data_IF_531055417958
#
_entry.id   IF_531055417958
#
_cell.length_a   1.000
_cell.length_b   1.000
_cell.length_c   1.000
_cell.angle_alpha   90.00
_cell.angle_beta   90.00
_cell.angle_gamma   90.00
#
_symmetry.space_group_name_H-M   'P 1'
#
loop_
_entity.id
_entity.type
_entity.pdbx_description
1 polymer ?
#
# COMPACT_ATOMS: atom_id res chain seq x y z
N UNK A 1 12.43 2.66 -12.53
CA UNK A 1 11.33 2.12 -12.09
C UNK A 1 10.75 3.46 -10.87
N UNK A 2 11.79 3.23 -9.87
CA UNK A 2 11.12 3.55 -8.48
C UNK A 2 10.31 5.18 -8.45
N UNK A 3 11.94 5.95 -8.60
CA UNK A 3 11.12 7.12 -8.78
C UNK A 3 9.54 7.90 -9.83
N UNK A 4 9.55 6.98 -11.22
CA UNK A 4 8.42 7.42 -11.64
C UNK A 4 7.69 6.89 -11.02
N UNK A 5 7.42 5.85 -10.29
CA UNK A 5 6.27 5.42 -9.28
C UNK A 5 6.11 6.36 -8.29
N UNK A 6 6.99 7.03 -7.62
CA UNK A 6 7.24 8.49 -6.24
C UNK A 6 6.92 9.43 -7.10
N UNK A 7 6.93 9.34 -8.23
CA UNK A 7 6.10 10.80 -8.70
C UNK A 7 4.58 11.02 -8.92
N UNK A 8 4.31 9.60 -9.58
CA UNK A 8 3.08 9.73 -9.82
C UNK A 8 2.26 9.49 -8.28
N UNK A 9 2.77 9.11 -7.23
CA UNK A 9 2.23 9.24 -5.76
C UNK A 9 2.33 10.22 -5.58
N UNK A 10 3.08 11.40 -5.56
CA UNK A 10 3.36 12.62 -5.16
C UNK A 10 2.56 13.81 -5.63
N UNK A 11 2.09 13.21 -6.58
CA UNK A 11 0.52 13.91 -7.36
C UNK A 11 -0.64 13.98 -6.49
N UNK A 12 -0.76 11.99 -6.36
CA UNK A 12 -2.34 11.68 -5.33
C UNK A 12 -2.00 12.11 -3.98
N UNK A 13 -0.82 12.32 -3.49
CA UNK A 13 -0.74 12.64 -2.35
C UNK A 13 -0.75 13.88 -2.00
N UNK A 14 -0.52 14.43 -3.19
CA UNK A 14 -0.88 16.16 -2.97
C UNK A 14 -2.15 16.50 -3.07
N UNK A 15 -3.49 15.99 -3.73
CA UNK A 15 -4.56 15.61 -3.75
C UNK A 15 -5.18 15.60 -2.32
N UNK A 16 -4.25 14.51 -1.96
CA UNK A 16 -4.74 13.83 -0.51
C UNK A 16 -4.83 15.18 0.52
N UNK A 17 -3.30 16.02 0.28
CA UNK A 17 -3.03 17.20 1.10
C UNK A 17 -4.05 18.47 0.87
N UNK A 18 -4.58 18.43 -0.24
CA UNK A 18 -5.70 19.76 -1.09
C UNK A 18 -7.11 19.32 0.41
N UNK A 19 -7.13 20.84 0.76
CA UNK A 19 -7.98 21.22 1.29
C UNK A 19 -9.72 21.03 0.31
N UNK A 20 -10.56 20.42 1.35
CA UNK A 20 -12.15 20.46 0.33
C UNK A 20 -12.46 22.08 0.44
N UNK A 21 -12.32 22.49 -0.85
CA UNK A 21 -13.26 23.65 -1.08
C UNK A 21 -14.50 23.93 -0.05
N UNK A 22 -14.89 24.62 0.03
CA UNK A 22 -15.78 25.17 1.00
C UNK A 22 -17.38 25.06 0.18
N UNK A 23 -17.53 24.12 -0.12
CA UNK A 23 -19.09 23.51 -0.93
C UNK A 23 -19.66 22.90 0.38
N UNK A 24 -21.08 23.90 0.57
CA UNK A 24 -22.00 23.61 1.52
C UNK A 24 -22.28 22.27 1.91
N UNK A 25 -22.30 21.82 3.40
CA UNK A 25 -22.58 20.94 3.96
C UNK A 25 -24.24 19.90 3.71
N UNK A 26 -23.81 19.28 2.27
CA UNK A 26 -24.43 18.26 2.43
C UNK A 26 -24.13 16.93 3.04
N UNK A 27 -24.56 16.67 4.23
CA UNK A 27 -24.50 15.18 5.17
C UNK A 27 -24.22 14.45 4.08
N UNK A 28 -22.83 13.64 3.34
CA UNK A 28 -22.41 12.34 2.53
C UNK A 28 -23.01 11.43 2.95
N UNK A 29 -23.91 10.83 2.19
CA UNK A 29 -24.81 9.37 2.09
C UNK A 29 -23.91 8.35 2.80
N UNK A 30 -23.83 7.46 4.01
CA UNK A 30 -23.28 6.65 4.49
C UNK A 30 -22.88 5.94 3.27
N UNK A 31 -20.89 5.63 2.74
CA UNK A 31 -20.67 5.07 2.37
C UNK A 31 -21.00 3.69 2.41
N UNK A 32 -21.43 2.71 1.67
CA UNK A 32 -21.54 1.57 1.84
C UNK A 32 -20.21 0.93 2.00
N UNK A 33 -19.79 0.18 2.89
CA UNK A 33 -18.81 -0.90 3.56
C UNK A 33 -18.33 -1.93 2.04
N UNK A 34 -17.02 -2.49 1.61
CA UNK A 34 -17.07 -3.21 0.91
C UNK A 34 -17.44 -4.73 0.70
N UNK A 35 -18.02 -4.57 2.57
CA UNK A 35 -18.77 -5.99 2.77
C UNK A 35 -20.17 -5.69 2.39
N UNK A 36 -20.72 -4.61 2.01
CA UNK A 36 -22.33 -4.67 1.96
C UNK A 36 -22.59 -4.33 0.40
N UNK A 37 -21.06 -3.89 0.00
CA UNK A 37 -21.49 -4.01 -1.83
C UNK A 37 -21.04 -5.37 -2.30
N UNK A 38 -20.47 -5.83 -1.60
CA UNK A 38 -19.48 -7.43 -2.41
C UNK A 38 -19.84 -8.60 -1.74
N UNK A 39 -20.88 -8.92 -1.01
CA UNK A 39 -21.16 -9.87 0.02
C UNK A 39 -20.88 -11.64 -0.46
N UNK A 40 -20.76 -11.50 -2.32
CA UNK A 40 -20.21 -13.10 -2.69
C UNK A 40 -18.52 -12.84 -2.78
N UNK A 41 -17.79 -11.66 -2.67
CA UNK A 41 -16.56 -11.81 -2.03
C UNK A 41 -16.17 -12.18 -0.72
N UNK A 42 -17.08 -12.39 0.47
CA UNK A 42 -16.26 -12.12 1.79
C UNK A 42 -16.09 -13.42 2.20
N UNK A 43 -14.72 -13.34 2.82
CA UNK A 43 -14.36 -14.89 3.05
C UNK A 43 -14.72 -15.41 4.43
N UNK A 44 -14.85 -17.00 4.08
CA UNK A 44 -15.83 -17.18 5.32
C UNK A 44 -15.13 -18.32 6.36
N UNK A 45 -13.49 -18.54 5.33
CA UNK A 45 -12.87 -19.21 5.88
C UNK A 45 -11.34 -18.87 6.74
N UNK A 46 -11.37 -19.21 8.18
CA UNK A 46 -10.92 -18.79 9.19
C UNK A 46 -9.28 -18.90 9.16
N UNK A 47 -8.92 -19.83 8.40
CA UNK A 47 -7.64 -20.61 8.11
C UNK A 47 -7.23 -19.06 6.94
N UNK A 48 -7.41 -19.46 6.21
CA UNK A 48 -7.43 -18.03 4.83
C UNK A 48 -7.40 -16.67 5.79
N UNK A 49 -8.50 -16.59 6.12
CA UNK A 49 -8.23 -15.00 6.86
C UNK A 49 -7.06 -14.65 7.92
N UNK A 50 -6.24 -15.67 8.43
CA UNK A 50 -5.73 -16.02 9.55
C UNK A 50 -4.14 -15.61 8.84
N UNK A 51 -4.17 -16.28 7.41
CA UNK A 51 -2.76 -16.01 6.92
C UNK A 51 -2.72 -14.64 6.34
N UNK A 52 -3.43 -14.12 5.82
CA UNK A 52 -3.88 -12.92 5.42
C UNK A 52 -3.85 -11.55 6.35
N UNK A 53 -3.93 -11.99 7.58
CA UNK A 53 -3.64 -10.98 8.57
C UNK A 53 -2.60 -11.49 9.12
N UNK A 54 -1.38 -12.04 8.88
CA UNK A 54 0.00 -12.13 9.71
C UNK A 54 0.41 -11.91 8.36
N UNK A 55 0.31 -11.45 7.28
CA UNK A 55 1.38 -11.14 6.02
C UNK A 55 1.02 -10.00 6.07
N UNK A 56 0.38 -9.44 6.36
CA UNK A 56 -0.24 -7.90 7.22
C UNK A 56 0.29 -7.21 7.98
N UNK A 57 0.56 -7.84 9.06
CA UNK A 57 1.16 -8.08 10.18
C UNK A 57 2.31 -7.45 10.27
N UNK A 58 3.14 -9.00 9.62
CA UNK A 58 4.41 -8.65 9.00
C UNK A 58 4.87 -7.41 8.04
N UNK A 59 4.32 -7.14 7.06
CA UNK A 59 4.20 -6.35 6.29
C UNK A 59 4.51 -4.89 6.17
N UNK A 60 3.45 -4.30 7.77
CA UNK A 60 3.42 -3.24 8.26
C UNK A 60 4.18 -3.30 9.48
N UNK A 61 4.90 -4.02 10.39
CA UNK A 61 5.85 -3.91 10.81
C UNK A 61 7.47 -3.42 10.31
N UNK A 62 7.36 -4.17 8.53
CA UNK A 62 8.49 -4.18 8.17
C UNK A 62 8.51 -2.14 7.21
N UNK A 63 7.62 -1.93 7.14
CA UNK A 63 6.73 -0.55 6.86
C UNK A 63 7.75 0.00 7.33
N UNK A 64 6.69 0.01 8.89
CA UNK A 64 7.48 0.93 10.55
C UNK A 64 9.23 1.24 10.04
N UNK A 65 9.63 -0.29 10.19
CA UNK A 65 10.64 0.22 11.04
C UNK A 65 11.95 0.76 9.14
N UNK A 66 11.66 0.46 8.28
CA UNK A 66 12.13 1.02 7.09
C UNK A 66 11.56 2.89 7.32
N UNK A 67 10.41 3.38 8.16
CA UNK A 67 9.86 4.61 7.64
C UNK A 67 10.90 5.20 9.27
N UNK A 68 11.54 4.61 9.83
CA UNK A 68 12.45 4.67 11.01
C UNK A 68 13.80 4.55 10.33
N UNK A 69 13.95 4.13 9.23
CA UNK A 69 15.66 3.92 9.03
C UNK A 69 15.94 5.40 8.72
N UNK A 70 17.56 5.14 8.95
CA UNK A 70 17.76 6.77 8.58
C UNK A 70 18.03 7.31 7.47
N UNK A 71 18.69 8.35 6.52
CA UNK A 71 18.40 8.42 5.34
C UNK A 71 19.27 9.34 5.02
N UNK A 72 20.44 9.28 5.72
CA UNK A 72 21.68 9.48 5.83
C UNK A 72 22.76 9.22 4.00
N UNK A 73 22.17 7.44 4.08
CA UNK A 73 22.37 7.35 2.79
C UNK A 73 21.97 6.79 1.76
N UNK A 74 20.62 7.87 1.80
CA UNK A 74 19.69 8.08 0.35
C UNK A 74 20.17 9.08 -0.43
N UNK A 75 20.16 8.96 -1.78
CA UNK A 75 20.06 10.09 -2.72
C UNK A 75 18.89 10.96 -2.44
N UNK A 76 19.05 12.08 -2.39
CA UNK A 76 17.58 13.07 -2.13
C UNK A 76 17.19 13.99 -3.19
N UNK A 77 16.56 13.55 -3.77
CA UNK A 77 15.65 14.96 -4.66
C UNK A 77 14.47 16.39 -4.28
N UNK A 78 14.71 17.21 -3.94
CA UNK A 78 13.53 18.07 -3.22
C UNK A 78 12.78 18.53 -4.43
N UNK A 79 11.41 18.54 -4.13
CA UNK A 79 10.89 19.25 -5.60
C UNK A 79 10.06 20.58 -5.30
N UNK A 80 10.32 20.84 -6.42
CA UNK A 80 10.31 22.93 -6.20
C UNK A 80 9.46 23.40 -4.94
N UNK A 81 8.65 22.79 -4.55
CA UNK A 81 7.46 23.25 -3.88
C UNK A 81 8.48 23.32 -1.81
N UNK A 82 9.26 22.53 -1.67
CA UNK A 82 9.34 22.25 -0.56
C UNK A 82 8.90 21.53 0.57
N UNK A 83 8.16 20.99 0.51
CA UNK A 83 6.95 20.05 1.38
C UNK A 83 7.07 18.99 1.21
N UNK A 84 8.00 18.33 0.24
CA UNK A 84 7.92 17.01 -0.28
C UNK A 84 9.44 16.72 -0.78
N UNK A 85 9.90 15.68 -0.07
CA UNK A 85 11.25 15.43 0.08
C UNK A 85 11.30 13.52 -0.27
N UNK A 86 11.70 13.27 -1.65
CA UNK A 86 12.00 12.25 -2.58
C UNK A 86 13.48 11.45 -2.26
N UNK A 87 13.37 10.29 -1.40
CA UNK A 87 14.74 9.82 -1.31
C UNK A 87 14.84 8.27 -2.06
N UNK A 88 15.84 7.63 -2.08
CA UNK A 88 16.18 6.39 -3.39
C UNK A 88 17.06 6.17 -2.79
N UNK A 89 17.40 4.59 -2.75
CA UNK A 89 18.47 4.42 -2.31
C UNK A 89 18.44 3.15 -2.85
N UNK A 90 19.79 2.31 -3.35
CA UNK A 90 19.80 0.53 -3.46
C UNK A 90 20.35 0.14 -2.61
N UNK A 91 20.13 -1.33 -2.27
CA UNK A 91 20.39 -2.49 -1.54
C UNK A 91 20.09 -3.54 -2.14
N UNK A 92 21.81 -3.73 -2.59
CA UNK A 92 21.86 -5.17 -3.22
C UNK A 92 21.07 -5.16 -4.53
N UNK A 93 20.03 -6.25 -4.88
CA UNK A 93 18.84 -6.38 -5.95
C UNK A 93 17.70 -4.92 -5.29
N UNK A 94 17.68 -4.64 -4.55
CA UNK A 94 16.27 -3.77 -4.42
C UNK A 94 16.72 -2.11 -4.27
N UNK A 95 15.46 -1.65 -4.82
CA UNK A 95 15.71 0.00 -5.29
C UNK A 95 14.27 0.16 -4.54
N UNK A 96 14.52 1.00 -3.20
CA UNK A 96 14.18 2.06 -2.27
C UNK A 96 13.94 3.57 -2.89
N UNK A 97 12.04 3.22 -2.86
CA UNK A 97 11.78 5.17 -2.78
C UNK A 97 11.27 5.40 -1.43
N UNK A 98 11.08 6.55 -1.26
CA UNK A 98 10.60 6.78 -0.01
C UNK A 98 10.32 8.46 -0.45
N UNK A 99 8.91 8.89 0.12
CA UNK A 99 8.71 9.86 -0.09
C UNK A 99 7.89 10.91 1.58
N UNK A 100 8.45 11.59 1.67
CA UNK A 100 8.23 12.31 3.08
C UNK A 100 7.34 13.42 2.77
N UNK A 101 6.51 13.66 3.63
CA UNK A 101 4.93 15.07 3.28
C UNK A 101 5.01 15.16 4.93
N UNK A 102 4.59 16.14 5.03
CA UNK A 102 4.33 16.76 6.53
C UNK A 102 3.13 17.86 6.11
N UNK A 103 1.44 17.41 6.67
CA UNK A 103 0.62 18.18 6.34
C UNK A 103 0.43 18.60 8.25
N UNK A 104 -0.12 19.86 7.91
CA UNK A 104 -0.05 21.02 8.79
C UNK A 104 -2.00 20.60 9.50
N UNK A 105 -2.06 20.77 10.66
CA UNK A 105 -2.90 20.11 11.86
C UNK A 105 -3.23 18.89 11.31
N UNK A 106 -3.37 18.49 12.77
CA UNK A 106 -3.79 16.67 13.47
C UNK A 106 -4.85 16.53 13.12
N UNK A 107 -5.80 18.07 12.92
CA UNK A 107 -7.06 17.42 12.28
C UNK A 107 -7.30 16.59 11.30
N UNK A 108 -6.35 16.79 10.12
CA UNK A 108 -6.01 16.37 8.93
C UNK A 108 -6.08 14.47 8.75
N UNK A 109 -5.57 13.92 10.22
CA UNK A 109 -5.37 12.95 10.03
C UNK A 109 -6.67 11.68 9.47
N UNK A 110 -7.28 11.49 10.14
CA UNK A 110 -8.39 11.02 9.74
C UNK A 110 -8.77 11.37 7.96
N UNK A 111 -8.68 12.34 7.54
CA UNK A 111 -8.86 12.70 6.57
C UNK A 111 -7.83 12.13 5.51
N UNK A 112 -6.82 12.56 6.12
CA UNK A 112 -5.32 11.32 5.21
C UNK A 112 -5.84 10.05 5.27
N UNK A 113 -6.39 9.50 5.97
CA UNK A 113 -6.91 8.02 6.10
C UNK A 113 -7.53 7.23 5.29
N UNK A 114 -8.48 8.65 5.28
CA UNK A 114 -10.01 8.33 3.88
C UNK A 114 -9.44 8.47 2.71
N UNK A 115 -8.53 9.00 2.55
CA UNK A 115 -8.00 9.48 1.03
C UNK A 115 -6.94 8.39 0.61
N UNK A 116 -6.41 7.41 1.44
CA UNK A 116 -4.99 6.81 0.87
C UNK A 116 -5.58 5.32 1.28
N UNK A 117 -7.16 5.25 1.89
CA UNK A 117 -7.64 4.10 1.97
C UNK A 117 -9.07 4.37 0.62
N UNK A 118 -8.80 4.71 -0.61
CA UNK A 118 -9.43 4.99 -1.57
C UNK A 118 -8.95 3.86 -2.67
N UNK A 119 -10.33 3.05 -2.58
CA UNK A 119 -10.08 1.59 -3.54
C UNK A 119 -10.80 2.37 -5.27
N UNK A 120 -10.38 2.27 -6.35
CA UNK A 120 -10.87 2.43 -7.13
C UNK A 120 -11.17 1.04 -8.03
N UNK A 121 -12.73 1.07 -7.57
CA UNK A 121 -13.24 -0.90 -7.66
C UNK A 121 -13.46 -0.78 -9.98
N UNK A 122 -13.97 0.08 -10.56
CA UNK A 122 -14.36 0.23 -12.00
C UNK A 122 -14.59 1.29 -12.49
N UNK A 123 -14.45 2.68 -11.40
CA UNK A 123 -14.87 3.69 -12.34
C UNK A 123 -13.53 4.95 -12.77
N UNK A 124 -12.64 4.66 -12.64
CA UNK A 124 -11.35 5.54 -12.81
C UNK A 124 -10.19 4.85 -12.06
N UNK A 125 -9.70 3.56 -12.59
CA UNK A 125 -8.63 2.85 -12.20
C UNK A 125 -6.94 3.44 -12.16
N UNK A 126 -6.93 4.67 -13.08
CA UNK A 126 -5.92 5.51 -13.32
C UNK A 126 -5.61 6.74 -12.03
N UNK A 127 -7.03 7.06 -11.54
CA UNK A 127 -6.46 8.06 -10.58
C UNK A 127 -6.29 7.91 -9.16
N UNK A 128 -7.04 6.52 -8.69
CA UNK A 128 -6.39 5.77 -7.16
C UNK A 128 -5.16 5.09 -7.07
N UNK A 129 -5.01 5.63 -5.48
CA UNK A 129 -3.68 4.81 -4.63
C UNK A 129 -4.19 3.06 -5.02
N UNK A 130 -5.24 2.63 -4.58
CA UNK A 130 -5.22 1.35 -4.65
C UNK A 130 -6.36 0.60 -5.66
N UNK A 131 -6.04 0.24 -6.94
CA UNK A 131 -6.29 -0.39 -8.00
C UNK A 131 -5.95 -1.69 -8.37
N UNK A 132 -7.35 -2.30 -8.90
CA UNK A 132 -7.14 -3.99 -8.95
C UNK A 132 -8.47 -4.17 -8.70
N UNK A 133 -8.46 -5.86 -9.68
CA UNK A 133 -10.20 -6.24 -9.42
C UNK A 133 -10.01 -6.73 -8.15
N UNK A 134 -11.04 -6.83 -7.45
CA UNK A 134 -12.00 -7.11 -6.09
C UNK A 134 -12.01 -8.41 -6.44
N UNK A 135 -10.72 -9.40 -5.54
CA UNK A 135 -10.77 -10.68 -5.51
C UNK A 135 -11.44 -11.38 -4.38
N UNK A 136 -10.78 -11.03 -3.19
CA UNK A 136 -11.73 -10.88 -1.66
C UNK A 136 -11.73 -10.27 -0.72
N UNK A 137 -12.69 -10.37 -0.05
CA UNK A 137 -12.68 -9.49 1.20
C UNK A 137 -12.90 -9.95 2.72
N UNK A 138 -11.85 -9.72 2.79
CA UNK A 138 -11.46 -10.50 4.60
C UNK A 138 -12.14 -9.80 5.62
N UNK A 139 -12.02 -8.16 5.41
CA UNK A 139 -12.69 -7.29 6.98
C UNK A 139 -12.82 -5.92 6.17
N UNK A 140 -13.29 -4.81 6.32
CA UNK A 140 -13.65 -3.59 6.06
C UNK A 140 -12.62 -2.58 5.72
N UNK A 141 -11.30 -2.87 6.39
CA UNK A 141 -10.02 -2.54 6.50
C UNK A 141 -8.97 -3.75 5.62
N UNK A 142 -9.16 -4.99 4.51
CA UNK A 142 -8.40 -6.04 4.58
C UNK A 142 -9.37 -6.85 3.19
N UNK A 143 -8.72 -6.90 2.01
CA UNK A 143 -8.83 -6.86 0.68
C UNK A 143 -7.90 -8.21 -0.24
N UNK A 144 -8.34 -8.50 -1.32
CA UNK A 144 -7.21 -9.06 -1.86
C UNK A 144 -7.96 -8.77 -3.11
N UNK A 145 -6.50 -8.21 -3.91
CA UNK A 145 -7.01 -7.73 -5.40
C UNK A 145 -6.30 -8.38 -6.51
N UNK A 146 -6.68 -8.33 -7.44
CA UNK A 146 -6.36 -9.17 -8.63
C UNK A 146 -5.52 -8.34 -9.50
N UNK A 147 -4.27 -7.97 -9.53
CA UNK A 147 -3.80 -7.12 -10.96
C UNK A 147 -4.96 -7.14 -12.27
N UNK A 148 -4.89 -5.70 -12.54
CA UNK A 148 -5.14 -4.75 -13.37
C UNK A 148 -3.91 -5.62 -14.89
N UNK A 149 -4.34 -6.56 -15.70
CA UNK A 149 -3.46 -6.70 -17.46
C UNK A 149 -3.76 -5.77 -17.77
N UNK A 150 -2.93 -4.62 -18.04
CA UNK A 150 -2.85 -3.52 -18.74
C UNK A 150 -2.71 -3.65 -20.41
N UNK A 151 -2.47 -4.55 -20.42
CA UNK A 151 -2.41 -5.46 -22.33
C UNK A 151 -3.93 -5.50 -22.42
N UNK A 152 -4.70 -4.86 -23.36
CA UNK A 152 -6.11 -5.64 -23.76
C UNK A 152 -5.70 -6.95 -24.87
N UNK A 153 -4.63 -7.10 -25.22
CA UNK A 153 -4.04 -8.20 -26.10
C UNK A 153 -3.29 -9.11 -25.44
N UNK A 154 -3.18 -9.26 -24.10
CA UNK A 154 -2.48 -10.34 -23.41
C UNK A 154 -3.80 -10.65 -22.55
N UNK A 155 -3.84 -12.15 -22.05
CA UNK A 155 -4.85 -12.81 -21.28
C UNK A 155 -3.53 -13.58 -20.55
N UNK A 156 -2.88 -13.11 -19.55
CA UNK A 156 -1.94 -13.74 -18.92
C UNK A 156 -2.76 -15.22 -18.54
N UNK A 157 -1.68 -16.31 -18.77
CA UNK A 157 -2.38 -17.45 -18.39
C UNK A 157 -2.30 -17.58 -16.15
N UNK A 158 -1.78 -16.51 -15.77
CA UNK A 158 -1.41 -16.18 -14.43
C UNK A 158 -1.79 -14.98 -13.98
N UNK A 159 -2.74 -14.96 -13.16
CA UNK A 159 -3.26 -13.65 -12.07
C UNK A 159 -2.17 -13.44 -11.38
N UNK A 160 -2.00 -12.26 -10.61
CA UNK A 160 -0.99 -11.77 -10.17
C UNK A 160 -2.00 -11.09 -8.71
N UNK A 161 -2.15 -11.72 -7.33
CA UNK A 161 -2.99 -10.87 -6.05
C UNK A 161 -1.83 -9.96 -5.91
N UNK A 162 -2.60 -8.85 -4.97
CA UNK A 162 -1.98 -8.28 -3.24
C UNK A 162 -3.07 -8.14 -2.15
N UNK A 163 -2.40 -7.92 -1.44
CA UNK A 163 -3.30 -7.47 0.32
C UNK A 163 -3.39 -6.26 -0.09
N UNK A 164 -4.43 -5.39 0.41
CA UNK A 164 -4.50 -4.25 0.99
C UNK A 164 -4.88 -4.30 1.75
N UNK A 165 -4.30 -3.56 2.68
CA UNK A 165 -4.84 -3.30 4.07
C UNK A 165 -4.95 -1.80 4.63
N UNK A 166 -5.80 -1.43 5.51
CA UNK A 166 -5.64 0.11 6.82
C UNK A 166 -5.61 -0.69 7.95
N UNK A 167 -4.04 -0.87 8.56
CA UNK A 167 -4.03 -1.32 9.80
C UNK A 167 -3.70 -0.25 10.64
N UNK A 168 -4.40 -0.35 11.81
CA UNK A 168 -4.24 0.74 13.16
C UNK A 168 -4.10 0.06 14.15
N UNK A 169 -2.28 0.68 13.99
CA UNK A 169 -0.71 0.19 14.74
C UNK A 169 -0.54 0.71 16.61
N UNK A 170 -1.45 1.87 16.39
CA UNK A 170 -1.59 2.66 17.57
C UNK A 170 -2.75 3.99 17.18
N UNK A 171 -3.03 4.71 18.45
CA UNK A 171 -3.91 5.74 18.71
C UNK A 171 -3.06 6.69 17.41
N UNK A 172 -1.95 6.88 16.95
CA UNK A 172 -1.47 7.78 16.19
C UNK A 172 -0.15 7.35 15.02
N UNK A 173 -0.69 5.68 14.98
CA UNK A 173 0.17 5.81 13.67
C UNK A 173 -0.50 4.54 12.97
N UNK A 174 -0.93 4.79 11.68
CA UNK A 174 -1.56 3.71 11.08
C UNK A 174 -1.10 3.55 9.91
N UNK A 175 -0.81 2.12 9.17
CA UNK A 175 -0.14 2.14 7.99
C UNK A 175 -1.29 1.65 6.70
N UNK A 176 -1.20 2.02 5.51
CA UNK A 176 -1.87 1.68 4.34
C UNK A 176 -0.92 0.90 4.15
N UNK A 177 -1.06 -0.39 3.90
CA UNK A 177 -0.19 -1.53 2.88
C UNK A 177 -1.30 -1.46 1.84
N UNK A 178 -0.57 -0.74 0.83
CA UNK A 178 -1.37 -1.01 -0.69
C UNK A 178 -0.17 -1.93 -1.86
N UNK A 179 -0.91 -2.50 -2.57
CA UNK A 179 0.00 -2.66 -3.65
C UNK A 179 0.46 -1.49 -4.35
N UNK A 180 1.95 -1.61 -4.64
CA UNK A 180 2.11 -0.36 -6.02
C UNK A 180 1.79 -1.00 -7.41
N UNK A 181 1.79 -0.14 -8.08
CA UNK A 181 2.05 -0.53 -9.55
C UNK A 181 2.39 -1.61 -9.84
N UNK A 182 3.93 -1.88 -9.53
CA UNK A 182 4.32 -3.20 -9.18
C UNK A 182 4.12 -3.72 -7.91
N UNK A 183 3.25 -5.28 -8.07
CA UNK A 183 2.72 -5.94 -6.93
C UNK A 183 3.93 -6.29 -6.04
N UNK A 184 3.26 -6.47 -4.57
CA UNK A 184 4.00 -7.58 -3.82
C UNK A 184 3.80 -8.84 -4.20
N UNK A 185 4.94 -9.55 -5.08
CA UNK A 185 4.53 -10.71 -5.46
C UNK A 185 4.10 -11.90 -4.36
N UNK A 186 2.78 -12.26 -4.51
CA UNK A 186 2.42 -13.38 -3.93
C UNK A 186 3.04 -15.00 -4.46
N UNK A 187 2.79 -14.53 -5.48
CA UNK A 187 3.43 -16.54 -6.70
C UNK A 187 2.45 -16.08 -8.15
N UNK A 188 2.95 -17.02 -8.89
CA UNK A 188 2.56 -17.45 -10.46
C UNK A 188 1.08 -18.68 -9.94
N UNK A 189 -0.52 -18.08 -10.43
CA UNK A 189 -1.21 -19.04 -10.17
C UNK A 189 -1.78 -19.69 -11.48
N UNK A 190 -1.50 -20.76 -11.48
CA UNK A 190 -3.11 -21.60 -12.58
C UNK A 190 -3.61 -21.58 -12.48
N UNK A 191 -4.97 -21.41 -13.16
CA UNK A 191 -6.68 -21.11 -12.89
C UNK A 191 -7.24 -22.20 -12.41
N UNK A 192 -6.58 -23.10 -11.33
CA UNK A 192 -7.09 -23.79 -10.02
C UNK A 192 -6.38 -23.53 -8.78
N UNK A 193 -5.08 -22.86 -8.94
CA UNK A 193 -4.87 -22.37 -7.10
C UNK A 193 -5.91 -21.57 -6.30
N UNK A 194 -6.37 -22.21 -5.26
CA UNK A 194 -6.46 -21.93 -4.06
C UNK A 194 -6.48 -20.58 -3.62
N UNK A 195 -6.83 -19.50 -3.32
CA UNK A 195 -6.31 -18.28 -2.75
C UNK A 195 -5.42 -18.61 -1.63
N UNK A 196 -6.34 -19.23 -0.30
CA UNK A 196 -5.46 -20.08 0.66
C UNK A 196 -4.06 -20.62 0.37
N UNK A 197 -3.82 -21.80 -1.19
CA UNK A 197 -2.51 -22.49 -0.95
C UNK A 197 -1.51 -21.24 -1.36
N UNK A 198 -1.91 -20.05 -2.32
CA UNK A 198 -0.80 -19.33 -2.40
C UNK A 198 -0.56 -18.51 -1.26
N UNK A 199 -1.68 -17.75 -0.21
CA UNK A 199 -0.61 -17.08 0.75
C UNK A 199 -0.33 -18.06 1.89
N UNK A 200 -0.23 -19.50 1.94
CA UNK A 200 0.13 -20.51 2.60
C UNK A 200 1.64 -20.44 1.93
N UNK A 201 1.87 -20.10 0.49
CA UNK A 201 3.22 -20.40 -0.44
C UNK A 201 3.85 -19.13 0.29
N UNK A 202 3.33 -17.98 0.23
CA UNK A 202 3.95 -16.82 0.56
C UNK A 202 4.94 -16.87 1.66
N UNK A 203 6.15 -16.38 1.26
CA UNK A 203 7.49 -16.25 2.08
C UNK A 203 6.60 -14.95 3.12
N UNK A 204 7.11 -15.50 4.42
CA UNK A 204 7.42 -14.46 5.34
C UNK A 204 8.13 -13.40 5.35
N UNK A 205 8.08 -12.93 5.90
CA UNK A 205 8.91 -11.38 6.56
C UNK A 205 9.98 -11.85 7.62
N UNK A 206 10.90 -11.51 7.90
CA UNK A 206 12.01 -11.66 9.06
C UNK A 206 11.50 -10.47 9.86
N UNK A 207 10.57 -10.59 10.52
CA UNK A 207 10.64 -9.12 11.74
C UNK A 207 11.81 -9.09 12.68
N UNK A 208 12.57 -10.14 13.24
CA UNK A 208 13.66 -9.79 14.42
C UNK A 208 14.70 -9.24 13.53
N UNK A 209 15.04 -8.83 12.74
CA UNK A 209 16.26 -8.33 12.09
C UNK A 209 16.34 -6.57 11.59
N UNK A 210 17.57 -6.35 11.26
CA UNK A 210 17.33 -4.90 10.45
C UNK A 210 16.69 -5.10 9.13
N UNK A 211 15.86 -3.92 9.29
CA UNK A 211 14.81 -3.73 8.03
C UNK A 211 14.99 -3.77 6.73
N UNK A 212 16.40 -3.14 6.58
CA UNK A 212 17.12 -3.35 5.01
C UNK A 212 17.61 -4.86 4.57
N UNK A 213 18.10 -5.22 5.51
CA UNK A 213 18.32 -6.79 5.33
C UNK A 213 16.53 -7.67 5.38
N UNK A 214 16.36 -7.47 6.14
CA UNK A 214 14.86 -8.06 5.88
C UNK A 214 14.23 -7.81 4.48
N UNK A 215 13.95 -6.75 4.04
CA UNK A 215 13.46 -6.28 2.61
C UNK A 215 14.71 -7.05 1.73
N UNK A 216 16.05 -6.88 1.87
CA UNK A 216 16.34 -7.76 1.03
C UNK A 216 16.56 -9.40 0.70
N UNK A 217 16.35 -10.04 2.37
CA UNK A 217 15.95 -11.59 1.76
C UNK A 217 14.36 -11.67 1.47
N UNK A 218 13.28 -10.71 1.97
CA UNK A 218 12.19 -10.87 1.38
C UNK A 218 11.83 -11.17 -0.19
N UNK A 219 13.03 -10.98 -0.85
CA UNK A 219 12.94 -10.76 -1.87
C UNK A 219 11.75 -10.17 -3.57
N UNK A 220 11.02 -9.66 -2.67
CA UNK A 220 10.09 -8.90 -3.14
C UNK A 220 9.80 -7.44 -3.21
N UNK A 221 8.34 -7.34 -3.86
CA UNK A 221 8.12 -5.62 -3.72
C UNK A 221 7.29 -6.00 -2.33
N UNK A 222 7.19 -4.64 -1.79
CA UNK A 222 6.51 -4.25 -0.48
C UNK A 222 6.49 -2.28 -1.06
N UNK A 223 5.45 -1.92 -0.55
CA UNK A 223 4.45 -0.81 -0.17
C UNK A 223 3.77 -0.59 0.28
N UNK A 224 3.72 0.97 1.21
CA UNK A 224 2.42 1.42 1.46
C UNK A 224 3.35 2.65 2.57
N UNK A 225 2.00 3.58 2.85
CA UNK A 225 2.13 4.91 3.77
C UNK A 225 2.46 4.23 4.97
N UNK A 226 3.42 4.97 6.02
CA UNK A 226 3.17 5.14 7.66
C UNK A 226 2.84 6.64 7.78
N UNK A 227 1.49 6.42 8.10
CA UNK A 227 0.81 7.99 8.59
C UNK A 227 0.76 7.97 10.23
N UNK A 228 1.50 8.83 10.86
CA UNK A 228 1.55 9.56 11.59
C UNK A 228 1.02 10.46 12.62
N UNK A 229 0.09 10.88 13.75
CA UNK A 229 -0.16 11.94 14.02
C UNK A 229 0.47 12.61 14.64
N UNK A 230 1.84 13.96 14.71
CA UNK A 230 2.57 14.70 15.42
C UNK A 230 1.32 15.31 15.88
N UNK A 231 2.50 16.59 16.45
CA UNK A 231 1.62 16.93 18.18
C UNK A 231 0.46 18.42 17.25
N UNK A 232 1.22 18.97 16.05
CA UNK A 232 0.07 19.92 15.68
C UNK A 232 0.18 19.31 13.87
N UNK A 233 0.44 18.75 14.01
CA UNK A 233 0.78 17.99 12.06
C UNK A 233 0.47 16.28 11.79
N UNK A 234 0.39 16.16 10.47
CA UNK A 234 0.23 14.41 10.11
C UNK A 234 1.57 14.89 8.80
N UNK A 235 2.90 13.11 9.57
CA UNK A 235 3.46 12.68 9.17
C UNK A 235 2.86 11.62 8.51
N UNK A 236 3.25 11.79 6.29
CA UNK A 236 3.49 10.59 5.97
C UNK A 236 4.48 10.18 5.13
N UNK A 237 4.77 8.68 5.40
CA UNK A 237 6.01 8.42 4.63
C UNK A 237 5.40 7.42 3.87
N UNK A 238 5.69 7.63 2.36
CA UNK A 238 5.34 6.24 1.58
C UNK A 238 6.31 5.85 1.29
N UNK A 239 6.21 4.55 1.40
CA UNK A 239 8.02 3.26 0.77
C UNK A 239 7.52 2.12 -0.43
N UNK A 240 7.98 2.65 -1.48
CA UNK A 240 7.81 1.21 -2.40
C UNK A 240 9.28 1.23 -2.22
N UNK A 241 9.24 0.08 -2.28
CA UNK A 241 11.00 -0.95 -2.77
C UNK A 241 10.44 -2.12 -3.71
N UNK A 242 11.75 -2.11 -4.73
CA UNK A 242 11.06 -2.74 -6.29
C UNK A 242 12.28 -3.89 -6.11
N UNK A 243 11.96 -5.28 -5.58
CA UNK A 243 13.05 -6.20 -6.02
C UNK A 243 13.31 -6.93 -7.45
N UNK A 244 14.76 -6.53 -7.98
CA UNK A 244 14.98 -6.85 -9.46
C UNK A 244 15.03 -7.94 -9.40
N UNK A 245 15.57 -9.23 -9.12
CA UNK A 245 15.14 -10.17 -8.75
C UNK A 245 14.56 -11.06 -10.05
N UNK A 246 15.31 -11.29 -11.11
CA UNK A 246 14.73 -12.43 -12.04
C UNK A 246 13.88 -13.35 -11.66
N UNK A 247 12.79 -13.58 -11.40
CA UNK A 247 11.72 -14.79 -11.02
C UNK A 247 11.54 -15.49 -12.17
#
# INVERSE_FOLDING_TARGET
MVLLSLVGYTQNVAFASEQPSDVTKANPEPQKTVFEEFPELVCEDLDEILLAINHIMEASDLLIKLSKTGIDDYSSYSTENGDKTIYSKKIGNVDIGRLHLTIPSTSNYSNVLKKLWDFSHNKKPYKKLINGNLARVYSKYLILLEKFNTDLNYTPLTKNYALAAKVKKSNDTTVIICPSRALNYLGQIDDETEIKEMLENTQSIETDIDPEEALTKLGTNIAGFVVKKGDDNVQVTYINAVSNLKK
#
